data_IF_328782409765
#
_entry.id   IF_328782409765
#
_cell.length_a   1.000
_cell.length_b   1.000
_cell.length_c   1.000
_cell.angle_alpha   90.00
_cell.angle_beta   90.00
_cell.angle_gamma   90.00
#
_symmetry.space_group_name_H-M   'P 1'
#
loop_
_entity.id
_entity.type
_entity.pdbx_description
1 polymer ?
#
# COMPACT_ATOMS: atom_id res chain seq x y z
N UNK A 1 -15.08 -3.80 1.51
CA UNK A 1 -15.53 -3.88 3.26
C UNK A 1 -17.00 -3.14 2.87
N UNK A 2 -17.16 -1.77 2.72
CA UNK A 2 -19.13 -1.64 2.38
C UNK A 2 -20.20 -2.63 1.62
N UNK A 3 -19.39 -2.90 0.05
CA UNK A 3 -20.12 -4.13 -0.10
C UNK A 3 -20.48 -5.28 0.98
N UNK A 4 -19.38 -5.60 1.86
CA UNK A 4 -20.06 -7.06 2.75
C UNK A 4 -20.65 -6.44 3.64
N UNK A 5 -20.71 -5.12 4.63
CA UNK A 5 -20.63 -4.29 5.46
C UNK A 5 -22.52 -3.91 4.95
N UNK A 6 -22.77 -3.25 3.95
CA UNK A 6 -24.00 -2.71 3.15
C UNK A 6 -23.81 -1.05 3.68
N UNK A 7 -22.74 -0.73 4.02
CA UNK A 7 -22.28 0.92 4.76
C UNK A 7 -21.02 1.20 4.55
N UNK A 8 -20.50 2.27 4.10
CA UNK A 8 -19.77 3.05 4.35
C UNK A 8 -18.82 4.14 5.55
N UNK A 9 -19.62 3.98 6.58
CA UNK A 9 -19.65 4.86 7.86
C UNK A 9 -18.66 3.59 8.56
N UNK A 10 -17.37 4.24 9.27
CA UNK A 10 -17.01 3.24 9.87
C UNK A 10 -17.84 3.34 11.63
N UNK A 11 -18.97 3.56 12.10
CA UNK A 11 -19.50 4.10 13.10
C UNK A 11 -20.62 2.50 12.94
N UNK A 12 -20.78 2.47 11.58
CA UNK A 12 -21.81 1.59 11.40
C UNK A 12 -21.09 0.10 11.14
N UNK A 13 -19.49 -0.28 10.89
CA UNK A 13 -19.18 -1.17 10.42
C UNK A 13 -18.90 -2.19 11.54
N UNK A 14 -18.95 -3.18 11.68
CA UNK A 14 -18.51 -4.14 12.64
C UNK A 14 -18.95 -5.09 12.38
N UNK A 15 -17.98 -6.48 13.01
CA UNK A 15 -17.90 -7.71 12.42
C UNK A 15 -17.33 -8.80 11.02
N UNK A 16 -16.80 -7.69 10.76
CA UNK A 16 -16.62 -7.92 9.55
C UNK A 16 -15.25 -9.73 9.53
N UNK A 17 -14.35 -10.06 10.25
CA UNK A 17 -14.26 -10.80 10.84
C UNK A 17 -15.10 -12.05 11.00
N UNK A 18 -15.90 -12.16 11.38
CA UNK A 18 -16.78 -13.20 11.66
C UNK A 18 -17.70 -13.70 11.10
N UNK A 19 -18.47 -12.34 9.89
CA UNK A 19 -18.55 -12.35 8.39
C UNK A 19 -18.15 -13.21 7.70
N UNK A 20 -16.62 -12.80 7.17
CA UNK A 20 -15.60 -13.76 6.25
C UNK A 20 -14.04 -13.22 6.67
N UNK A 21 -13.30 -14.26 7.11
CA UNK A 21 -12.54 -14.22 7.54
C UNK A 21 -11.43 -14.53 6.60
N UNK A 22 -11.74 -14.56 5.50
CA UNK A 22 -10.32 -14.39 4.33
C UNK A 22 -10.26 -13.65 3.77
N UNK A 23 -11.68 -12.17 3.83
CA UNK A 23 -12.05 -11.24 3.41
C UNK A 23 -10.72 -10.40 3.89
N UNK A 24 -10.91 -10.45 5.60
CA UNK A 24 -10.48 -9.76 6.46
C UNK A 24 -8.87 -9.99 6.66
N UNK A 25 -8.68 -11.03 6.29
CA UNK A 25 -7.07 -11.71 6.17
C UNK A 25 -6.84 -11.00 5.14
N UNK A 26 -7.26 -10.63 3.81
CA UNK A 26 -6.75 -10.11 2.61
C UNK A 26 -6.34 -8.41 3.54
N UNK A 27 -7.89 -8.00 3.71
CA UNK A 27 -7.71 -6.67 4.45
C UNK A 27 -6.99 -6.33 4.89
N UNK A 28 -6.14 -7.22 6.17
CA UNK A 28 -5.33 -7.08 7.09
C UNK A 28 -4.39 -6.67 6.30
N UNK A 29 -3.61 -7.97 5.39
CA UNK A 29 -2.54 -7.76 4.38
C UNK A 29 -2.37 -6.78 3.85
N UNK A 30 -3.29 -6.32 3.32
CA UNK A 30 -3.14 -5.00 2.31
C UNK A 30 -3.06 -3.72 3.48
N UNK A 31 -4.12 -3.65 4.14
CA UNK A 31 -3.38 -2.31 5.38
C UNK A 31 -1.90 -2.38 5.92
N UNK A 32 -1.68 -3.49 6.56
CA UNK A 32 -0.07 -3.70 6.85
C UNK A 32 1.22 -3.01 5.39
N UNK A 33 0.49 -3.92 4.51
CA UNK A 33 1.10 -3.56 3.40
C UNK A 33 1.26 -2.04 2.84
N UNK A 34 -0.14 -1.07 3.24
CA UNK A 34 0.13 0.12 3.29
C UNK A 34 0.67 0.81 3.84
N UNK A 35 0.51 0.31 5.31
CA UNK A 35 1.21 0.88 6.32
C UNK A 35 2.94 1.38 6.56
N UNK A 36 3.58 -0.05 5.54
CA UNK A 36 5.00 0.34 5.03
C UNK A 36 5.81 -0.57 6.36
N UNK A 37 5.23 -1.79 6.73
CA UNK A 37 5.32 -2.73 7.72
C UNK A 37 6.46 -3.78 7.12
N UNK A 38 7.67 -3.86 7.58
CA UNK A 38 8.50 -5.31 7.14
C UNK A 38 7.03 -6.57 7.14
N UNK A 39 7.11 -7.65 6.22
CA UNK A 39 7.89 -7.88 5.14
C UNK A 39 7.52 -7.31 3.65
N UNK A 40 6.40 -6.44 3.97
CA UNK A 40 5.42 -5.84 3.13
C UNK A 40 5.87 -4.97 1.66
N UNK A 41 5.59 -4.85 0.57
CA UNK A 41 6.01 -3.82 -0.09
C UNK A 41 6.32 -2.88 -0.32
N UNK A 42 5.32 -1.98 0.53
CA UNK A 42 5.35 -0.46 1.26
C UNK A 42 6.67 -0.18 2.26
N UNK A 43 6.90 -1.08 2.97
CA UNK A 43 7.87 -0.96 3.60
C UNK A 43 9.17 -0.35 2.90
N UNK A 44 9.88 -0.83 1.46
CA UNK A 44 10.72 -0.65 0.71
C UNK A 44 11.10 0.96 0.58
N UNK A 45 10.25 1.05 -0.39
CA UNK A 45 10.26 2.84 -0.32
C UNK A 45 10.63 3.69 0.75
N UNK A 46 9.99 3.07 1.58
CA UNK A 46 9.87 4.17 2.84
C UNK A 46 11.24 4.28 3.59
N UNK A 47 12.43 2.69 3.42
CA UNK A 47 13.81 2.57 3.95
C UNK A 47 14.35 3.63 3.13
N UNK A 48 14.43 3.56 1.61
CA UNK A 48 14.97 4.36 0.83
C UNK A 48 15.11 5.79 0.84
N UNK A 49 13.80 6.50 1.35
CA UNK A 49 13.65 7.94 1.27
C UNK A 49 14.53 8.27 2.98
N UNK A 50 14.40 7.15 3.74
CA UNK A 50 14.84 7.66 5.21
C UNK A 50 16.20 7.76 5.21
N UNK A 51 17.03 6.40 4.39
CA UNK A 51 18.71 6.58 3.89
C UNK A 51 18.76 7.58 3.50
N UNK A 52 18.07 8.04 1.93
CA UNK A 52 18.92 9.34 0.73
C UNK A 52 18.58 10.73 2.17
N UNK A 53 17.63 10.47 2.81
CA UNK A 53 17.02 11.92 3.98
C UNK A 53 18.31 12.31 5.22
N UNK A 54 18.97 10.89 5.19
CA UNK A 54 20.08 10.95 6.62
C UNK A 54 21.15 11.62 5.96
N UNK A 55 21.35 10.28 4.47
CA UNK A 55 22.81 10.59 3.61
C UNK A 55 22.98 12.42 3.51
N UNK A 56 22.05 12.92 3.28
CA UNK A 56 22.02 14.59 2.88
C UNK A 56 21.66 15.39 4.05
N UNK A 57 22.22 14.90 5.16
CA UNK A 57 21.90 15.76 6.64
C UNK A 57 20.39 16.26 7.03
N UNK A 58 19.51 15.84 5.92
CA UNK A 58 17.93 16.26 6.32
C UNK A 58 17.12 15.35 7.36
N UNK A 59 17.76 15.25 8.80
CA UNK A 59 17.29 14.55 9.70
C UNK A 59 15.47 14.97 9.70
N UNK A 60 14.94 15.67 9.37
CA UNK A 60 13.51 16.24 9.70
C UNK A 60 12.95 15.44 8.83
N UNK A 61 12.95 15.19 7.17
CA UNK A 61 12.78 14.87 6.66
C UNK A 61 12.30 13.04 7.14
N UNK A 62 13.80 12.24 7.43
CA UNK A 62 13.76 10.65 8.04
C UNK A 62 12.43 11.17 9.10
N UNK A 63 12.51 11.96 10.15
CA UNK A 63 12.00 12.03 10.96
C UNK A 63 10.18 12.46 10.60
N UNK A 64 10.07 12.76 9.83
CA UNK A 64 8.64 12.62 9.44
C UNK A 64 8.10 11.80 8.33
N UNK A 65 9.21 10.91 7.69
CA UNK A 65 8.67 9.84 7.46
C UNK A 65 8.20 8.59 8.42
N UNK A 66 8.83 9.00 9.41
CA UNK A 66 9.02 7.85 10.28
C UNK A 66 7.58 8.01 11.08
N UNK A 67 7.45 9.12 11.28
CA UNK A 67 5.86 9.71 12.12
C UNK A 67 5.20 9.31 11.56
N UNK A 68 5.33 9.78 9.77
CA UNK A 68 3.51 9.66 9.22
C UNK A 68 3.54 7.91 9.31
N UNK A 69 4.55 7.15 8.98
CA UNK A 69 4.30 5.73 8.84
C UNK A 69 3.69 5.08 10.22
N UNK A 70 4.19 6.00 11.56
CA UNK A 70 3.87 5.25 12.62
C UNK A 70 2.56 5.76 13.30
N UNK A 71 1.78 7.13 12.60
CA UNK A 71 0.79 7.61 12.83
C UNK A 71 -0.09 6.70 11.89
N UNK A 72 0.35 6.66 10.78
CA UNK A 72 -1.14 5.69 9.50
C UNK A 72 -0.76 4.19 10.48
N UNK A 73 0.07 3.56 10.77
CA UNK A 73 -0.11 2.46 11.56
C UNK A 73 -1.15 2.57 12.76
N UNK A 74 -1.50 3.59 13.39
CA UNK A 74 -2.21 3.59 14.09
C UNK A 74 -3.85 3.67 13.77
N UNK A 75 -3.99 4.83 12.52
CA UNK A 75 -5.10 5.26 12.04
C UNK A 75 -5.82 3.42 11.39
N UNK A 76 -4.59 2.40 10.69
CA UNK A 76 -5.59 1.69 10.54
C UNK A 76 -5.57 0.72 11.36
N UNK A 77 -4.64 0.37 12.47
CA UNK A 77 -5.06 -0.50 13.35
C UNK A 77 -6.64 -0.17 13.95
N UNK A 78 -6.88 0.85 14.33
CA UNK A 78 -8.14 1.77 14.30
C UNK A 78 -9.16 1.19 13.66
N UNK A 79 -9.19 1.24 12.34
CA UNK A 79 -9.79 0.68 11.03
C UNK A 79 -9.78 -0.80 11.58
N UNK A 80 -8.85 -1.41 11.44
CA UNK A 80 -9.15 -2.77 11.82
C UNK A 80 -9.69 -3.20 13.00
N UNK A 81 -9.79 -2.71 13.91
CA UNK A 81 -10.24 -2.79 15.79
C UNK A 81 -11.72 -2.68 15.31
N UNK A 82 -12.09 -1.29 14.72
CA UNK A 82 -13.66 -0.61 14.70
C UNK A 82 -14.22 -1.32 13.75
N UNK A 83 -13.90 -1.96 12.44
CA UNK A 83 -14.71 -2.66 11.44
C UNK A 83 -14.91 -3.75 11.19
N UNK A 84 -13.53 -4.54 11.95
CA UNK A 84 -13.11 -6.04 11.74
C UNK A 84 -13.46 -6.42 13.08
N UNK A 85 -12.77 -6.04 14.56
CA UNK A 85 -12.50 -6.80 15.28
C UNK A 85 -13.96 -6.48 16.15
N UNK A 86 -14.37 -4.96 16.19
CA UNK A 86 -15.45 -4.79 17.12
C UNK A 86 -17.26 -5.65 16.82
N UNK A 87 -17.74 -6.12 17.48
CA UNK A 87 -18.63 -6.95 17.33
C UNK A 87 -19.97 -5.80 16.79
N UNK A 88 -20.83 -6.31 15.55
CA UNK A 88 -21.72 -5.72 15.05
C UNK A 88 -22.98 -4.91 15.89
N UNK A 89 -23.39 -3.65 15.71
CA UNK A 89 -24.12 -3.26 16.38
C UNK A 89 -25.31 -3.81 16.32
N UNK A 90 -25.75 -4.12 15.04
CA UNK A 90 -27.40 -4.99 14.81
C UNK A 90 -26.64 -6.02 13.33
N UNK A 91 -27.71 -6.95 13.74
CA UNK A 91 -27.93 -8.12 12.60
C UNK A 91 -27.86 -7.27 10.76
N UNK A 92 -26.70 -7.83 10.36
CA UNK A 92 -26.41 -7.45 9.39
C UNK A 92 -26.59 -8.63 8.27
N UNK A 93 -26.80 -8.72 7.41
CA UNK A 93 -26.84 -9.85 5.89
C UNK A 93 -25.51 -10.08 5.74
N UNK A 94 -24.83 -11.00 5.70
CA UNK A 94 -23.85 -11.56 5.09
C UNK A 94 -23.20 -11.41 4.12
N UNK A 95 -23.10 -10.41 3.18
CA UNK A 95 -22.98 -10.71 1.46
C UNK A 95 -21.58 -11.17 1.41
N UNK A 96 -21.43 -12.60 0.37
CA UNK A 96 -20.13 -12.88 0.08
C UNK A 96 -19.49 -12.28 -0.83
N UNK A 97 -18.48 -12.22 -0.99
CA UNK A 97 -17.36 -11.99 -2.00
C UNK A 97 -17.62 -13.11 -3.26
N UNK A 98 -18.48 -12.41 -4.34
CA UNK A 98 -18.57 -13.26 -5.45
C UNK A 98 -17.00 -13.79 -6.10
N UNK A 99 -16.78 -14.24 -6.79
CA UNK A 99 -15.43 -15.14 -7.51
C UNK A 99 -15.15 -13.74 -8.11
N UNK A 100 -15.53 -12.57 -9.05
CA UNK A 100 -15.64 -11.57 -9.93
C UNK A 100 -14.87 -10.55 -8.73
N UNK A 101 -15.32 -10.44 -7.65
CA UNK A 101 -14.40 -9.37 -6.87
C UNK A 101 -12.83 -9.83 -6.33
N UNK A 102 -13.84 -11.58 -6.14
CA UNK A 102 -12.58 -12.38 -4.52
C UNK A 102 -11.61 -12.38 -5.79
N UNK A 103 -10.85 -12.88 -7.08
CA UNK A 103 -10.07 -12.94 -7.99
C UNK A 103 -9.18 -11.63 -8.18
N UNK A 104 -9.60 -10.60 -8.42
CA UNK A 104 -8.68 -9.82 -8.47
C UNK A 104 -8.15 -8.76 -7.41
N UNK A 105 -8.86 -8.90 -6.14
CA UNK A 105 -8.50 -9.05 -5.32
C UNK A 105 -7.26 -9.63 -4.48
N UNK A 106 -7.39 -11.06 -4.80
CA UNK A 106 -6.37 -12.00 -4.09
C UNK A 106 -4.97 -11.68 -5.20
N UNK A 107 -5.43 -11.20 -6.15
CA UNK A 107 -4.52 -11.63 -7.55
C UNK A 107 -3.26 -10.27 -6.91
N UNK A 108 -3.81 -8.68 -6.61
CA UNK A 108 -3.63 -7.73 -5.85
C UNK A 108 -2.53 -7.87 -5.16
N UNK A 109 -3.41 -8.88 -4.18
CA UNK A 109 -2.61 -8.99 -2.88
C UNK A 109 -1.51 -9.73 -2.61
N UNK A 110 -1.42 -10.94 -3.68
CA UNK A 110 -0.39 -11.66 -4.06
C UNK A 110 0.65 -10.78 -4.27
N UNK A 111 0.17 -10.14 -5.51
CA UNK A 111 1.65 -9.35 -6.24
C UNK A 111 1.76 -8.43 -4.85
N UNK A 112 1.20 -7.92 -3.91
CA UNK A 112 2.11 -6.83 -3.15
C UNK A 112 2.59 -7.66 -2.02
N UNK A 113 2.49 -8.35 -1.87
CA UNK A 113 3.18 -9.94 -0.87
C UNK A 113 4.58 -10.41 -1.64
N UNK A 114 4.16 -10.41 -2.71
CA UNK A 114 5.56 -10.47 -3.77
C UNK A 114 6.55 -9.38 -3.89
N UNK A 115 6.11 -8.85 -4.00
CA UNK A 115 7.48 -7.26 -4.18
C UNK A 115 7.81 -7.16 -3.09
N UNK A 116 6.91 -7.31 -1.75
CA UNK A 116 7.17 -7.13 -0.75
C UNK A 116 8.98 -8.02 0.04
N UNK A 117 8.21 -9.29 -0.70
CA UNK A 117 9.67 -10.41 0.00
C UNK A 117 10.64 -10.04 -1.43
N UNK A 118 9.94 -10.11 -2.67
CA UNK A 118 11.48 -10.27 -3.52
C UNK A 118 11.28 -8.34 -4.40
N UNK A 119 11.90 -7.28 -3.35
CA UNK A 119 11.86 -5.83 -4.06
C UNK A 119 12.66 -5.72 -4.54
N UNK A 120 13.83 -6.30 -4.94
CA UNK A 120 15.29 -6.37 -5.97
C UNK A 120 14.67 -6.08 -7.20
N UNK A 121 14.19 -6.38 -8.08
CA UNK A 121 13.49 -6.39 -9.24
C UNK A 121 12.71 -5.09 -9.82
N UNK A 122 12.05 -4.72 -8.49
CA UNK A 122 11.29 -3.66 -8.88
C UNK A 122 12.04 -2.25 -8.03
N UNK A 123 12.76 -2.19 -7.49
CA UNK A 123 14.02 -1.01 -7.00
C UNK A 123 15.07 -1.11 -8.32
N UNK A 124 15.31 -2.16 -8.44
CA UNK A 124 15.88 -2.26 -10.29
C UNK A 124 15.31 -1.06 -11.20
N UNK A 125 14.08 -1.80 -11.47
CA UNK A 125 13.63 -1.16 -12.67
C UNK A 125 13.14 0.84 -11.70
N UNK A 126 12.95 0.80 -10.46
CA UNK A 126 12.67 2.26 -10.17
C UNK A 126 14.01 2.65 -10.47
N UNK A 127 15.46 2.14 -10.25
CA UNK A 127 16.78 3.29 -10.41
C UNK A 127 16.84 3.60 -11.74
N UNK A 128 16.46 2.79 -13.08
CA UNK A 128 16.53 2.51 -14.21
C UNK A 128 15.52 4.09 -14.93
N UNK A 129 14.43 3.88 -14.21
CA UNK A 129 13.77 4.67 -14.10
C UNK A 129 14.04 6.13 -13.77
N UNK A 130 14.27 6.45 -12.67
CA UNK A 130 15.12 7.45 -11.77
C UNK A 130 16.24 7.77 -12.46
N UNK A 131 17.39 7.13 -13.03
CA UNK A 131 18.45 7.57 -14.20
C UNK A 131 17.98 8.24 -15.32
N UNK A 132 17.26 7.55 -15.60
CA UNK A 132 16.49 8.34 -17.23
C UNK A 132 15.82 9.75 -16.95
N UNK A 133 15.31 9.81 -15.88
CA UNK A 133 14.93 11.10 -15.03
C UNK A 133 15.94 12.42 -15.34
N UNK A 134 17.18 11.55 -14.40
CA UNK A 134 18.16 12.59 -13.64
C UNK A 134 19.11 12.91 -15.45
N UNK A 135 19.43 12.31 -16.16
CA UNK A 135 20.26 12.10 -17.30
C UNK A 135 19.30 11.82 -18.68
N UNK A 136 18.04 12.63 -19.10
CA UNK A 136 17.24 12.79 -20.15
C UNK A 136 17.54 12.53 -21.67
N UNK A 137 19.49 12.72 -21.50
CA UNK A 137 19.55 12.63 -23.36
C UNK A 137 19.41 11.46 -23.79
N UNK A 138 19.20 10.17 -23.40
CA UNK A 138 18.43 9.07 -24.53
C UNK A 138 16.78 9.35 -24.80
N UNK A 139 16.22 10.17 -24.08
CA UNK A 139 14.70 10.43 -24.42
C UNK A 139 14.73 11.40 -25.23
N UNK A 140 15.46 12.82 -25.12
CA UNK A 140 15.80 13.42 -25.93
C UNK A 140 16.39 13.55 -27.13
N UNK A 141 17.22 11.99 -27.41
CA UNK A 141 17.75 12.11 -28.81
C UNK A 141 16.74 10.80 -29.44
N UNK A 142 16.01 9.99 -28.58
CA UNK A 142 14.89 9.63 -29.42
C UNK A 142 13.68 10.01 -30.14
N UNK A 143 12.87 11.32 -29.54
CA UNK A 143 12.19 12.11 -29.91
C UNK A 143 12.32 13.32 -30.96
N UNK A 144 14.25 13.98 -30.74
CA UNK A 144 14.17 14.54 -31.41
C UNK A 144 15.99 14.38 -32.25
N UNK A 145 15.66 13.52 -33.10
CA UNK A 145 16.73 13.20 -33.63
C UNK A 145 17.95 14.16 -34.23
N UNK A 146 17.55 14.89 -34.70
CA UNK A 146 18.12 16.10 -35.39
C UNK A 146 18.30 17.71 -34.53
N UNK A 147 18.51 17.45 -33.33
CA UNK A 147 18.32 18.75 -31.88
C UNK A 147 17.28 19.65 -32.41
N UNK A 148 16.34 19.17 -32.61
CA UNK A 148 14.90 20.14 -32.83
C UNK A 148 14.69 20.52 -31.50
N UNK A 149 15.23 21.27 -30.77
CA UNK A 149 14.38 21.94 -29.53
C UNK A 149 12.85 22.09 -29.34
N UNK A 150 12.44 22.00 -28.39
CA UNK A 150 10.81 21.54 -28.12
C UNK A 150 10.26 23.33 -28.17
#
# INVERSE_FOLDING_TARGET
AAAVAGSFSLAGLGGLYRKSSGFAAISFILLIAACGLPPFSGFWPKVILVRASIDVGAWWLAAAILIGGFLLTVVFGRVFLLAYWRPAAAPQTAASIGWQAGLPLFILTALVVGFGILPEQLLEMAQAAATGLIDPTSYLQSVFPDGGMP
#
